data_IF_346590347568
#
_entry.id   IF_346590347568
#
_cell.length_a   1.000
_cell.length_b   1.000
_cell.length_c   1.000
_cell.angle_alpha   90.00
_cell.angle_beta   90.00
_cell.angle_gamma   90.00
#
_symmetry.space_group_name_H-M   'P 1'
#
loop_
_entity.id
_entity.type
_entity.pdbx_description
1 polymer ?
#
# COMPACT_ATOMS: atom_id res chain seq x y z
N UNK A 1 -17.23 -52.73 -57.19
CA UNK A 1 -16.80 -51.03 -57.37
C UNK A 1 -17.09 -50.48 -56.49
N UNK A 2 -16.57 -50.53 -55.13
CA UNK A 2 -17.84 -49.35 -54.43
C UNK A 2 -16.36 -48.10 -53.79
N UNK A 3 -16.36 -46.96 -53.91
CA UNK A 3 -15.87 -46.31 -53.64
C UNK A 3 -16.21 -45.29 -52.33
N UNK A 4 -15.24 -45.89 -51.36
CA UNK A 4 -15.56 -45.70 -50.14
C UNK A 4 -15.54 -44.06 -49.62
N UNK A 5 -16.02 -43.18 -49.50
CA UNK A 5 -16.14 -41.81 -49.01
C UNK A 5 -15.56 -41.61 -47.67
N UNK A 6 -14.33 -41.47 -47.67
CA UNK A 6 -13.79 -40.82 -46.23
C UNK A 6 -14.52 -39.69 -45.87
N UNK A 7 -15.78 -39.33 -45.21
CA UNK A 7 -16.03 -38.35 -44.26
C UNK A 7 -14.78 -37.90 -43.05
N UNK A 8 -14.01 -36.79 -43.10
CA UNK A 8 -12.93 -36.26 -42.41
C UNK A 8 -14.47 -35.39 -41.35
N UNK A 9 -14.42 -35.73 -40.19
CA UNK A 9 -15.18 -35.26 -39.37
C UNK A 9 -14.17 -34.69 -38.55
N UNK A 10 -13.93 -33.28 -38.82
CA UNK A 10 -13.39 -31.85 -38.54
C UNK A 10 -13.81 -31.82 -37.06
N UNK A 11 -13.71 -32.14 -35.71
CA UNK A 11 -14.38 -31.45 -34.44
C UNK A 11 -13.30 -30.28 -33.96
N UNK A 12 -14.73 -29.30 -34.06
CA UNK A 12 -13.83 -27.88 -33.93
C UNK A 12 -14.16 -28.18 -32.42
N UNK A 13 -13.12 -28.24 -32.03
CA UNK A 13 -13.11 -27.75 -30.29
C UNK A 13 -13.14 -26.08 -29.98
N UNK A 14 -14.06 -25.94 -29.96
CA UNK A 14 -14.31 -24.46 -29.52
C UNK A 14 -13.81 -24.38 -27.76
N UNK A 15 -12.51 -23.82 -27.97
CA UNK A 15 -11.75 -23.71 -26.48
C UNK A 15 -12.90 -22.42 -26.05
N UNK A 16 -13.84 -22.68 -25.10
CA UNK A 16 -14.27 -21.31 -24.58
C UNK A 16 -13.06 -21.02 -23.12
N UNK A 17 -12.51 -19.86 -23.81
CA UNK A 17 -11.52 -18.68 -23.51
C UNK A 17 -12.96 -18.11 -22.19
N UNK A 18 -12.66 -18.94 -21.28
CA UNK A 18 -13.20 -18.05 -19.69
C UNK A 18 -12.23 -16.43 -19.83
N UNK A 19 -13.01 -14.94 -19.82
CA UNK A 19 -12.43 -14.20 -19.89
C UNK A 19 -12.33 -14.50 -17.98
N UNK A 20 -10.98 -14.98 -17.48
CA UNK A 20 -10.64 -14.45 -16.12
C UNK A 20 -9.88 -13.01 -16.29
N UNK A 21 -10.54 -12.36 -15.63
CA UNK A 21 -9.87 -10.92 -15.32
C UNK A 21 -10.60 -9.96 -15.02
N UNK A 22 -11.32 -10.21 -13.63
CA UNK A 22 -11.67 -9.39 -13.18
C UNK A 22 -10.69 -8.11 -12.66
N UNK A 23 -10.44 -6.57 -13.78
CA UNK A 23 -9.50 -6.00 -13.25
C UNK A 23 -9.98 -5.50 -12.03
N UNK A 24 -9.24 -5.78 -10.82
CA UNK A 24 -9.80 -5.21 -9.66
C UNK A 24 -8.37 -4.43 -9.22
N UNK A 25 -8.69 -2.87 -9.41
CA UNK A 25 -7.67 -1.62 -9.75
C UNK A 25 -6.85 -1.22 -10.54
N UNK A 26 -6.31 -0.57 -10.47
CA UNK A 26 -4.67 -0.25 -11.02
C UNK A 26 -3.30 -1.12 -10.45
N UNK A 27 -3.03 -1.79 -11.72
CA UNK A 27 -1.94 -2.78 -11.30
C UNK A 27 -0.86 -1.59 -11.14
N UNK A 28 -0.51 -1.54 -10.16
CA UNK A 28 0.71 -0.62 -9.74
C UNK A 28 2.09 -1.82 -9.92
N UNK A 29 2.30 -1.69 -11.17
CA UNK A 29 3.30 -2.27 -11.29
C UNK A 29 4.75 -1.71 -10.07
N UNK A 30 5.56 -2.78 -9.35
CA UNK A 30 6.29 -1.83 -8.68
C UNK A 30 7.65 -1.86 -9.62
N UNK A 31 8.02 -1.12 -9.94
CA UNK A 31 9.23 -0.70 -10.55
C UNK A 31 9.81 -0.20 -9.77
N UNK A 32 10.51 -1.02 -8.56
CA UNK A 32 10.79 -0.46 -7.69
C UNK A 32 12.23 -1.18 -8.05
N UNK A 33 12.82 -0.08 -9.36
CA UNK A 33 14.45 -0.23 -9.32
C UNK A 33 14.63 1.15 -9.31
N UNK A 34 14.05 1.77 -7.86
CA UNK A 34 15.30 3.14 -7.44
C UNK A 34 16.59 2.72 -6.76
N UNK A 35 17.34 2.53 -8.57
CA UNK A 35 18.70 2.22 -8.19
C UNK A 35 19.07 3.59 -7.26
N UNK A 36 19.91 3.24 -6.00
CA UNK A 36 19.89 4.63 -5.46
C UNK A 36 20.40 5.40 -6.23
N UNK A 37 20.21 6.71 -6.26
CA UNK A 37 21.03 7.49 -6.99
C UNK A 37 22.05 8.36 -5.57
N UNK A 38 22.92 7.36 -6.12
CA UNK A 38 24.32 8.03 -5.13
C UNK A 38 24.71 9.70 -5.48
N UNK A 39 24.10 10.77 -5.00
CA UNK A 39 24.51 11.81 -4.86
C UNK A 39 25.97 12.14 -4.45
N UNK A 40 26.85 12.12 -4.84
CA UNK A 40 28.44 12.21 -4.08
C UNK A 40 28.75 13.70 -3.54
N UNK A 41 28.65 13.59 -2.10
CA UNK A 41 28.66 14.69 -1.36
C UNK A 41 27.26 14.96 -0.67
N UNK A 42 25.88 14.39 -0.91
CA UNK A 42 25.01 14.78 0.38
C UNK A 42 24.88 13.87 1.09
N UNK A 43 24.48 14.49 2.52
CA UNK A 43 23.94 13.92 3.86
C UNK A 43 22.77 13.21 3.24
N UNK A 44 22.18 11.81 3.49
CA UNK A 44 21.10 11.81 3.98
C UNK A 44 20.13 12.22 4.49
N UNK A 45 18.88 12.76 4.19
CA UNK A 45 17.88 13.18 5.57
C UNK A 45 17.67 12.25 6.57
N UNK A 46 16.96 12.88 7.34
CA UNK A 46 16.47 11.93 8.66
C UNK A 46 15.35 12.22 8.41
N UNK A 47 14.52 11.51 8.79
CA UNK A 47 12.80 11.19 8.68
C UNK A 47 12.36 10.81 9.52
N UNK A 48 11.20 11.93 10.47
CA UNK A 48 10.64 11.88 11.41
C UNK A 48 8.82 11.24 10.71
N UNK A 49 8.51 10.61 11.14
CA UNK A 49 6.99 9.78 11.13
C UNK A 49 6.05 10.43 12.10
N UNK A 50 5.10 11.15 12.15
CA UNK A 50 4.47 11.12 13.11
C UNK A 50 3.28 9.88 12.97
N UNK A 51 2.97 9.41 14.36
CA UNK A 51 1.95 8.54 14.39
C UNK A 51 0.60 8.82 13.52
N UNK A 52 0.00 7.97 12.71
CA UNK A 52 -1.02 8.34 11.58
C UNK A 52 -2.14 9.12 12.77
N UNK A 53 -2.66 9.87 12.56
CA UNK A 53 -4.06 10.75 12.55
C UNK A 53 -5.28 9.36 12.21
N UNK A 54 -6.01 8.71 13.19
CA UNK A 54 -6.44 7.64 13.24
C UNK A 54 -8.06 7.89 12.33
N UNK A 55 -8.07 9.02 11.91
CA UNK A 55 -9.36 9.72 11.00
C UNK A 55 -10.83 9.07 12.22
N UNK A 56 -10.50 9.28 13.16
CA UNK A 56 -12.11 8.75 14.05
C UNK A 56 -12.81 10.37 13.80
N UNK A 57 -14.20 10.11 13.70
CA UNK A 57 -14.77 11.22 13.61
C UNK A 57 -15.36 11.55 14.82
N UNK A 58 -15.15 12.74 14.80
CA UNK A 58 -15.70 13.69 16.47
C UNK A 58 -16.89 13.03 17.16
N UNK A 59 -18.30 12.66 16.22
CA UNK A 59 -19.48 12.62 16.53
C UNK A 59 -19.64 11.03 16.26
N UNK A 60 -19.97 10.17 17.72
CA UNK A 60 -19.93 8.42 17.55
C UNK A 60 -21.23 8.09 17.19
N UNK A 61 -21.88 8.57 16.73
CA UNK A 61 -23.48 8.25 16.05
C UNK A 61 -22.76 7.72 14.72
N UNK A 62 -21.97 8.55 14.04
CA UNK A 62 -20.97 8.38 12.75
C UNK A 62 -20.30 7.00 12.76
N UNK A 63 -19.78 6.38 14.05
CA UNK A 63 -19.29 5.64 13.66
C UNK A 63 -19.66 3.92 12.83
N UNK A 64 -20.51 3.70 13.14
CA UNK A 64 -21.53 2.48 12.60
C UNK A 64 -21.31 2.76 10.72
N UNK A 65 -21.86 4.46 10.58
CA UNK A 65 -22.38 4.08 9.48
C UNK A 65 -20.90 4.48 8.29
N UNK A 66 -19.70 4.69 9.30
CA UNK A 66 -18.52 4.93 8.58
C UNK A 66 -17.49 3.63 8.89
N UNK A 67 -18.40 2.69 9.45
CA UNK A 67 -17.54 1.29 9.77
C UNK A 67 -16.02 1.55 10.79
N UNK A 68 -16.40 2.52 11.38
CA UNK A 68 -15.12 3.41 11.97
C UNK A 68 -14.99 2.24 13.49
N UNK A 69 -14.07 1.46 14.16
CA UNK A 69 -14.03 1.29 15.36
C UNK A 69 -12.76 2.06 15.64
N UNK A 70 -13.07 2.47 16.91
CA UNK A 70 -11.66 3.49 17.32
C UNK A 70 -10.88 2.95 17.74
N UNK A 71 -10.80 1.87 18.39
CA UNK A 71 -9.52 0.91 19.05
C UNK A 71 -8.56 0.60 18.06
N UNK A 72 -9.56 -0.12 17.27
CA UNK A 72 -8.93 -0.92 15.74
C UNK A 72 -8.16 0.51 15.50
N UNK A 73 -9.05 1.18 15.04
CA UNK A 73 -8.49 2.39 14.09
C UNK A 73 -7.06 3.22 14.73
N UNK A 74 -7.38 3.30 15.98
CA UNK A 74 -5.64 3.55 17.04
C UNK A 74 -4.64 2.38 16.38
N UNK A 75 -5.10 1.12 16.68
CA UNK A 75 -3.57 0.30 16.53
C UNK A 75 -3.37 0.07 15.08
N UNK A 76 -4.34 0.48 13.77
CA UNK A 76 -3.73 0.89 12.67
C UNK A 76 -3.05 1.82 12.47
N UNK A 77 -3.58 3.22 12.93
CA UNK A 77 -2.47 4.25 12.81
C UNK A 77 -0.88 4.08 13.16
N UNK A 78 -0.96 3.25 14.34
CA UNK A 78 0.53 3.31 15.06
C UNK A 78 1.15 2.03 13.65
N UNK A 79 0.46 0.54 13.43
CA UNK A 79 0.96 -0.40 12.60
C UNK A 79 1.74 0.20 11.38
N UNK A 80 0.52 1.07 10.78
CA UNK A 80 0.84 1.31 9.27
C UNK A 80 1.62 2.67 9.66
N UNK A 81 2.46 3.66 10.23
CA UNK A 81 3.48 4.59 10.62
C UNK A 81 4.62 3.42 10.38
N UNK A 82 4.25 2.61 11.57
CA UNK A 82 5.70 1.42 11.48
C UNK A 82 6.22 0.94 10.24
N UNK A 83 4.93 0.31 9.67
CA UNK A 83 5.26 -0.10 8.20
C UNK A 83 5.76 0.83 6.78
N UNK A 84 5.36 2.33 7.28
CA UNK A 84 6.11 3.65 6.27
C UNK A 84 7.40 3.46 6.47
N UNK A 85 7.81 3.66 8.01
CA UNK A 85 9.32 3.64 8.51
C UNK A 85 10.25 2.54 7.62
N UNK A 86 9.46 1.32 7.66
CA UNK A 86 10.14 0.11 7.49
C UNK A 86 10.29 0.01 5.68
N UNK A 87 9.29 0.46 5.14
CA UNK A 87 9.46 0.70 4.01
C UNK A 87 10.29 1.98 3.34
N UNK A 88 10.72 3.45 3.83
CA UNK A 88 11.30 4.36 3.67
C UNK A 88 13.11 3.81 4.58
N UNK A 89 12.95 3.13 5.63
CA UNK A 89 14.59 2.70 5.87
C UNK A 89 14.73 1.55 4.33
N UNK A 90 13.62 0.75 4.29
CA UNK A 90 14.35 -0.08 3.24
C UNK A 90 14.70 0.27 2.07
N UNK A 91 14.28 1.74 0.97
CA UNK A 91 15.09 2.39 0.44
C UNK A 91 15.87 2.49 0.28
N UNK A 92 16.61 2.70 1.93
CA UNK A 92 18.12 3.23 1.68
C UNK A 92 18.53 5.22 0.84
N UNK A 93 17.52 5.39 0.88
CA UNK A 93 17.76 7.05 0.44
C UNK A 93 17.72 7.76 1.69
N UNK A 94 17.28 7.69 2.85
CA UNK A 94 17.33 8.33 3.79
C UNK A 94 18.43 8.00 5.21
N UNK A 95 18.69 8.11 6.28
CA UNK A 95 19.85 8.58 6.71
C UNK A 95 18.63 7.59 7.85
N UNK A 96 18.38 8.53 8.74
CA UNK A 96 17.50 8.03 10.05
C UNK A 96 15.94 7.82 9.53
N UNK A 97 15.56 6.69 9.71
CA UNK A 97 13.51 6.67 9.77
C UNK A 97 13.30 6.66 10.98
N UNK A 98 12.65 7.04 11.66
CA UNK A 98 11.44 6.91 13.15
C UNK A 98 10.20 6.86 12.78
N UNK A 99 9.59 6.24 13.79
CA UNK A 99 8.29 6.67 14.53
C UNK A 99 7.61 7.95 15.52
N UNK A 100 7.59 8.84 15.42
CA UNK A 100 7.28 9.69 16.85
C UNK A 100 5.98 9.48 17.23
N UNK A 101 6.00 9.97 18.14
CA UNK A 101 4.28 10.22 18.37
C UNK A 101 3.90 11.38 17.98
N UNK A 102 4.43 12.46 17.67
CA UNK A 102 4.15 13.76 17.02
C UNK A 102 5.16 14.53 16.07
N UNK A 103 4.97 15.35 15.88
CA UNK A 103 6.12 16.06 14.97
C UNK A 103 6.91 16.99 15.80
N UNK A 104 7.17 17.22 17.36
CA UNK A 104 7.88 17.76 18.01
C UNK A 104 9.41 17.31 17.88
N UNK A 105 10.19 16.11 17.70
CA UNK A 105 11.01 15.56 17.23
C UNK A 105 12.12 16.45 16.49
N UNK A 106 13.59 16.46 16.71
CA UNK A 106 13.93 16.90 15.55
C UNK A 106 14.05 16.41 14.14
N UNK A 107 13.61 16.51 12.79
CA UNK A 107 14.55 15.43 11.86
C UNK A 107 14.45 17.10 11.13
N UNK A 108 14.89 15.92 9.70
CA UNK A 108 14.78 17.35 8.22
C UNK A 108 13.41 17.20 7.21
N UNK A 109 13.12 16.27 7.43
CA UNK A 109 10.87 15.51 6.91
C UNK A 109 10.77 15.12 8.43
N UNK A 110 9.28 15.80 7.79
CA UNK A 110 8.27 15.37 8.72
C UNK A 110 6.91 14.84 8.22
N UNK A 111 6.81 13.46 8.32
CA UNK A 111 5.67 12.52 7.61
C UNK A 111 4.21 12.58 8.45
N UNK A 112 3.33 13.72 7.47
CA UNK A 112 2.12 13.28 8.76
C UNK A 112 1.12 12.79 8.16
N UNK A 113 0.43 12.22 7.92
CA UNK A 113 -0.65 11.15 7.66
C UNK A 113 -1.99 11.32 8.21
N UNK A 114 -2.95 11.03 7.89
CA UNK A 114 -4.16 10.83 8.70
C UNK A 114 -5.18 9.60 7.40
N UNK A 115 -5.56 8.68 8.22
CA UNK A 115 -6.04 7.12 7.58
C UNK A 115 -7.81 8.31 7.48
N UNK A 116 -7.99 8.02 6.05
CA UNK A 116 -9.75 8.34 5.87
C UNK A 116 -10.26 7.41 5.64
N UNK A 117 -9.75 5.79 4.99
CA UNK A 117 -10.68 4.86 5.01
C UNK A 117 -9.82 3.71 5.50
N UNK A 118 -10.37 2.95 5.65
CA UNK A 118 -9.43 1.32 5.98
C UNK A 118 -10.97 -0.18 6.29
N UNK A 119 -10.69 -0.59 5.97
CA UNK A 119 -12.30 -1.48 5.88
C UNK A 119 -11.25 -2.71 5.59
N UNK A 120 -10.13 -2.96 5.67
CA UNK A 120 -9.57 -4.27 5.43
C UNK A 120 -9.11 -4.94 4.13
N UNK A 121 -10.00 -4.42 2.74
CA UNK A 121 -10.06 -4.28 1.45
C UNK A 121 -9.19 -3.03 0.96
N UNK A 122 -9.62 -2.38 1.75
CA UNK A 122 -9.74 -0.92 1.04
C UNK A 122 -8.61 -0.22 2.27
N UNK A 123 -7.76 0.66 1.60
CA UNK A 123 -7.12 1.35 2.69
C UNK A 123 -6.78 3.43 1.57
N UNK A 124 -7.06 4.37 2.45
CA UNK A 124 -7.06 5.60 1.86
C UNK A 124 -6.05 6.19 2.47
N UNK A 125 -5.45 6.79 2.28
CA UNK A 125 -4.13 7.92 3.39
C UNK A 125 -4.10 9.32 2.38
N UNK A 126 -4.19 10.15 3.68
CA UNK A 126 -3.75 11.53 3.25
C UNK A 126 -2.51 11.91 3.95
N UNK A 127 -1.15 12.20 3.02
CA UNK A 127 0.32 12.44 3.15
C UNK A 127 0.21 14.02 3.21
N UNK A 128 0.83 14.19 3.71
CA UNK A 128 1.69 15.62 4.06
C UNK A 128 3.06 15.39 4.48
N UNK A 129 4.09 15.97 3.20
CA UNK A 129 5.49 16.25 3.76
C UNK A 129 5.84 17.52 3.43
N UNK A 130 6.62 17.91 4.74
CA UNK A 130 7.29 19.30 5.25
C UNK A 130 8.44 19.27 5.62
N UNK A 131 9.75 19.66 5.35
CA UNK A 131 11.21 19.90 6.01
C UNK A 131 11.22 20.58 6.91
N UNK A 132 12.21 20.65 7.67
CA UNK A 132 12.85 21.75 8.70
C UNK A 132 12.44 23.35 8.78
N UNK A 133 12.66 23.54 7.37
CA UNK A 133 13.09 24.96 6.84
C UNK A 133 11.11 25.14 6.69
N UNK A 134 10.12 24.57 6.44
CA UNK A 134 8.84 24.77 5.99
C UNK A 134 8.57 24.30 4.64
N UNK A 135 9.52 23.75 4.00
CA UNK A 135 8.99 23.54 2.58
C UNK A 135 8.35 22.40 2.39
N UNK A 136 6.81 22.69 1.94
CA UNK A 136 6.36 21.52 1.70
C UNK A 136 6.71 20.43 0.11
N UNK A 137 7.10 19.58 0.61
CA UNK A 137 7.12 18.29 -0.41
C UNK A 137 6.07 17.69 -1.43
N UNK A 138 5.15 17.11 -0.18
CA UNK A 138 3.93 16.70 -0.51
C UNK A 138 2.59 17.19 0.14
N UNK A 139 1.87 17.82 -0.39
CA UNK A 139 0.76 18.87 -0.11
C UNK A 139 -0.20 17.55 -0.32
N UNK A 140 -0.67 17.37 1.43
CA UNK A 140 -2.22 16.85 1.45
C UNK A 140 -2.65 15.91 0.26
N UNK A 141 -1.73 14.97 -0.02
CA UNK A 141 -2.09 13.77 -0.73
C UNK A 141 -2.65 12.57 -1.04
N UNK A 142 -3.67 12.25 -1.52
CA UNK A 142 -4.07 11.25 -1.21
C UNK A 142 -3.86 10.08 -1.88
N UNK A 143 -3.30 8.63 -1.05
CA UNK A 143 -3.15 7.28 -1.90
C UNK A 143 -4.39 6.84 -1.20
N UNK A 144 -4.28 5.77 -2.47
CA UNK A 144 -5.78 4.95 -2.42
C UNK A 144 -5.31 3.81 -3.01
N UNK A 145 -5.38 2.32 -2.30
CA UNK A 145 -4.95 1.02 -2.72
C UNK A 145 -6.23 -0.02 -2.28
N UNK A 146 -6.52 -1.15 -3.23
CA UNK A 146 -7.39 -1.82 -2.94
C UNK A 146 -7.08 -2.92 -3.13
N UNK A 147 -6.71 -4.15 -2.02
CA UNK A 147 -5.53 -5.49 -2.00
C UNK A 147 -6.43 -6.09 -2.61
N UNK A 148 -5.88 -6.89 -3.87
CA UNK A 148 -6.04 -7.93 -4.50
C UNK A 148 -6.91 -9.24 -3.89
N UNK A 149 -7.85 -9.58 -4.17
CA UNK A 149 -8.20 -10.90 -3.79
C UNK A 149 -7.45 -11.92 -3.41
N UNK A 150 -6.47 -11.91 -4.70
CA UNK A 150 -5.56 -12.67 -4.47
C UNK A 150 -4.28 -13.04 -3.63
N UNK A 151 -3.91 -11.98 -3.46
CA UNK A 151 -3.22 -12.25 -1.80
C UNK A 151 -4.05 -12.89 -0.93
N UNK A 152 -5.06 -12.62 -0.45
CA UNK A 152 -6.13 -13.68 0.54
C UNK A 152 -6.07 -14.93 0.10
N UNK A 153 -6.40 -15.59 -1.39
CA UNK A 153 -6.26 -16.74 -1.81
C UNK A 153 -5.27 -17.35 -2.03
N UNK A 154 -4.18 -16.89 -2.30
CA UNK A 154 -2.98 -17.61 -2.67
C UNK A 154 -2.21 -18.43 -1.10
N UNK A 155 -2.40 -19.63 -0.97
CA UNK A 155 -1.48 -20.61 0.03
C UNK A 155 0.03 -19.98 0.29
N UNK A 156 0.80 -19.71 -0.40
CA UNK A 156 1.99 -19.20 -0.57
C UNK A 156 2.03 -17.84 0.47
N UNK A 157 0.87 -16.83 0.46
CA UNK A 157 0.95 -15.67 1.46
C UNK A 157 0.32 -16.24 2.88
N UNK A 158 -0.06 -17.40 2.92
CA UNK A 158 -0.40 -18.34 4.47
C UNK A 158 0.54 -18.88 5.16
N UNK A 159 0.90 -19.06 6.39
CA UNK A 159 1.50 -20.01 7.22
C UNK A 159 0.46 -20.90 7.69
N UNK A 160 1.08 -21.63 8.29
CA UNK A 160 0.26 -23.48 8.63
C UNK A 160 -1.14 -23.36 9.81
N UNK A 161 -1.32 -22.12 10.38
CA UNK A 161 -2.40 -21.90 10.57
C UNK A 161 -3.48 -20.95 9.97
N UNK A 162 -3.10 -20.66 9.04
CA UNK A 162 -3.93 -19.58 7.63
C UNK A 162 -3.62 -18.06 7.70
N UNK A 163 -2.70 -17.47 8.45
CA UNK A 163 -2.83 -16.63 8.66
C UNK A 163 -1.64 -15.98 7.66
N UNK A 164 -1.79 -14.66 6.97
CA UNK A 164 -1.55 -13.73 6.23
C UNK A 164 0.39 -13.60 6.87
N UNK A 165 0.83 -14.32 6.21
CA UNK A 165 2.67 -14.04 6.36
C UNK A 165 3.16 -12.50 5.63
N UNK A 166 2.48 -11.83 4.63
CA UNK A 166 2.60 -10.56 4.24
C UNK A 166 1.51 -9.52 4.47
N UNK A 167 1.99 -8.35 4.29
CA UNK A 167 1.60 -7.45 4.35
C UNK A 167 0.42 -6.80 3.45
N UNK A 168 -0.80 -7.27 3.46
CA UNK A 168 -1.42 -7.00 2.17
C UNK A 168 -1.65 -5.41 1.74
N UNK A 169 -1.48 -4.74 2.35
CA UNK A 169 -0.94 -3.51 2.58
C UNK A 169 -0.49 -2.45 1.80
N UNK A 170 1.27 -3.68 1.98
CA UNK A 170 2.21 -3.34 1.71
C UNK A 170 2.22 -2.17 0.56
N UNK A 171 1.41 -2.69 -0.48
CA UNK A 171 1.88 -1.51 -2.03
C UNK A 171 1.70 0.13 -1.26
N UNK A 172 0.95 0.68 -0.52
CA UNK A 172 0.35 1.88 -0.62
C UNK A 172 1.34 2.22 0.43
N UNK A 173 2.10 1.82 1.17
CA UNK A 173 3.68 2.22 1.15
C UNK A 173 4.69 2.84 0.29
N UNK A 174 4.91 1.53 -0.78
CA UNK A 174 5.57 1.65 -1.69
C UNK A 174 5.27 2.88 -2.43
N UNK A 175 3.70 3.50 -2.70
CA UNK A 175 3.10 4.54 -3.62
C UNK A 175 3.98 5.59 -2.65
N UNK A 176 3.78 5.86 -1.56
CA UNK A 176 4.28 6.75 -0.88
C UNK A 176 5.74 7.07 -1.18
N UNK A 177 6.87 6.17 -0.49
CA UNK A 177 8.40 5.94 -0.82
C UNK A 177 8.54 6.74 -2.17
N UNK A 178 7.52 6.12 -3.01
CA UNK A 178 8.30 6.64 -4.28
C UNK A 178 7.89 7.87 -4.71
N UNK A 179 7.29 8.43 -3.56
CA UNK A 179 7.07 9.89 -3.81
C UNK A 179 7.84 10.77 -3.34
N UNK A 180 8.40 10.12 -2.73
CA UNK A 180 9.59 10.71 -1.53
C UNK A 180 11.31 10.91 -1.70
#
# INVERSE_FOLDING_TARGET
MNKLKSILLVALLASCASPSGGNYGPTYESTSSSTPVVIENVEPLDVSIAVFNPGIPSDTDEYGAKGVWPELRRAEAMHMAVKLRDQLSSSQNFAAVRVTPDLTSSSDLYVKTKILSSNGLEISLKVSVIDSTGKVWINSKSYKYRVPQRIFDDPRNKDKEGNLKVDPSHQIYLMISNDL
#
